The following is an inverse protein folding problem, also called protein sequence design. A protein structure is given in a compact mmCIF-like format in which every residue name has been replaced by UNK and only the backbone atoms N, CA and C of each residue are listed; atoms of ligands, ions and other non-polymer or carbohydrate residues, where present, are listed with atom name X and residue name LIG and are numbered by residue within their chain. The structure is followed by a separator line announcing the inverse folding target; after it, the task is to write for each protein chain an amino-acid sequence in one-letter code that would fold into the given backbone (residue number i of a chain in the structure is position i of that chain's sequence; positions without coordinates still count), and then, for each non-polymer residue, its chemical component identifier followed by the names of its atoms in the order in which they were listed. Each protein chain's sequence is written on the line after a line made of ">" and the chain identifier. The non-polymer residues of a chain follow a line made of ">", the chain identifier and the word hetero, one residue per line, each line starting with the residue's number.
data_IF_034110478164
#
_entry.id   IF_034110478164
#
_cell.length_a   1.000
_cell.length_b   1.000
_cell.length_c   1.000
_cell.angle_alpha   90.00
_cell.angle_beta   90.00
_cell.angle_gamma   90.00
#
_symmetry.space_group_name_H-M   'P 1'
#
loop_
_entity.id
_entity.type
_entity.pdbx_description
1 polymer ?
#
# COMPACT_ATOMS: atom_id res chain seq x y z
N UNK A 1 -3.25 14.46 -3.51
CA UNK A 1 -4.69 13.92 -3.78
C UNK A 1 -4.39 12.19 -4.30
N UNK A 2 -4.99 11.56 -3.87
CA UNK A 2 -4.91 9.67 -3.76
C UNK A 2 -5.59 9.09 -4.87
N UNK A 3 -4.27 8.36 -5.69
CA UNK A 3 -4.46 7.62 -6.52
C UNK A 3 -4.61 6.05 -6.14
N UNK A 4 -5.71 5.30 -6.80
CA UNK A 4 -5.86 3.88 -6.21
C UNK A 4 -5.40 3.45 -7.69
N UNK A 5 -5.15 2.33 -8.02
CA UNK A 5 -4.66 1.47 -9.23
C UNK A 5 -4.34 0.26 -8.63
N UNK A 6 -4.52 -0.84 -9.77
CA UNK A 6 -4.43 -2.33 -10.15
C UNK A 6 -2.89 -2.69 -9.81
N UNK A 7 -1.99 -3.12 -8.39
CA UNK A 7 -0.71 -3.46 -8.70
C UNK A 7 0.04 -5.24 -9.84
N UNK A 8 -1.15 -5.67 -8.74
CA UNK A 8 -0.95 -7.29 -9.80
C UNK A 8 -1.95 -7.31 -9.75
N UNK A 9 -2.54 -9.02 -10.31
CA UNK A 9 -3.56 -9.39 -10.54
C UNK A 9 -4.63 -9.22 -9.47
N UNK A 10 -4.21 -9.44 -8.08
CA UNK A 10 -5.13 -9.40 -6.73
C UNK A 10 -4.52 -8.23 -5.62
N UNK A 11 -3.92 -7.96 -6.14
CA UNK A 11 -3.46 -6.89 -4.77
C UNK A 11 -3.35 -4.94 -5.34
N UNK A 12 -4.21 -4.36 -4.68
CA UNK A 12 -4.80 -3.07 -5.05
C UNK A 12 -3.91 -1.96 -4.36
N UNK A 13 -3.13 -1.21 -5.23
CA UNK A 13 -2.19 0.15 -4.80
C UNK A 13 -2.92 1.34 -4.37
N UNK A 14 -2.60 1.80 -3.50
CA UNK A 14 -3.06 3.03 -2.96
C UNK A 14 -2.01 4.23 -2.47
N UNK A 15 -2.06 5.07 -3.64
CA UNK A 15 -0.72 6.01 -3.84
C UNK A 15 -0.97 7.12 -3.05
N UNK A 16 -0.76 8.14 -2.31
CA UNK A 16 -1.24 9.46 -1.82
C UNK A 16 0.57 9.86 -1.37
N UNK A 17 0.40 11.20 -1.38
CA UNK A 17 1.55 12.39 -1.30
C UNK A 17 1.13 13.23 -0.25
N UNK A 18 1.54 13.23 0.69
CA UNK A 18 2.06 14.04 1.90
C UNK A 18 2.41 15.53 1.72
N UNK A 19 1.63 16.69 1.30
CA UNK A 19 2.32 17.19 0.19
C UNK A 19 2.44 18.83 1.45
N UNK A 20 2.68 19.03 3.11
CA UNK A 20 3.28 20.24 3.37
C UNK A 20 3.11 20.14 4.95
N UNK A 21 2.28 19.13 5.52
CA UNK A 21 1.82 19.05 6.80
C UNK A 21 2.92 18.17 7.33
N UNK A 22 3.30 18.44 8.82
CA UNK A 22 3.81 17.35 9.97
C UNK A 22 2.77 16.57 10.44
N UNK A 23 1.75 16.49 10.03
CA UNK A 23 0.57 15.74 10.29
C UNK A 23 -0.14 15.69 9.06
N UNK A 24 -0.54 14.09 8.94
CA UNK A 24 -1.51 13.97 8.00
C UNK A 24 -2.60 12.31 8.63
N UNK A 25 -3.58 12.24 8.41
CA UNK A 25 -4.23 11.05 8.88
C UNK A 25 -5.18 10.64 7.71
N UNK A 26 -4.82 9.89 7.52
CA UNK A 26 -5.57 8.62 6.93
C UNK A 26 -6.91 7.71 7.10
N UNK A 27 -8.19 7.61 6.95
CA UNK A 27 -9.15 6.73 7.34
C UNK A 27 -9.21 6.13 5.84
N UNK A 28 -9.28 4.62 6.03
CA UNK A 28 -9.76 3.68 5.04
C UNK A 28 -10.95 3.06 5.43
N UNK A 29 -11.89 2.69 4.83
CA UNK A 29 -13.58 2.09 4.85
C UNK A 29 -13.75 0.90 3.83
N UNK A 30 -13.59 -0.32 3.84
CA UNK A 30 -13.30 -1.26 2.77
C UNK A 30 -14.27 -1.94 3.02
N UNK A 31 -15.83 -1.93 1.92
CA UNK A 31 -17.16 -2.74 2.57
C UNK A 31 -16.90 -3.43 1.54
N UNK A 32 -16.84 -4.84 2.56
CA UNK A 32 -17.09 -6.38 2.06
C UNK A 32 -18.17 -6.88 2.43
N UNK A 33 -18.85 -7.39 1.09
CA UNK A 33 -19.93 -7.94 0.92
C UNK A 33 -20.38 -9.27 1.86
N UNK A 34 -21.37 -9.27 2.38
CA UNK A 34 -21.90 -9.89 3.46
C UNK A 34 -21.80 -11.07 2.87
N UNK A 35 -22.13 -11.87 1.60
CA UNK A 35 -22.00 -12.71 0.94
C UNK A 35 -21.07 -14.07 1.24
N UNK A 36 -19.67 -13.23 1.50
CA UNK A 36 -18.26 -13.65 1.75
C UNK A 36 -18.38 -14.05 2.96
N UNK A 37 -18.95 -13.91 4.22
CA UNK A 37 -18.87 -14.13 5.64
C UNK A 37 -17.90 -13.68 6.20
N UNK A 38 -16.93 -12.63 6.07
CA UNK A 38 -15.42 -12.15 6.55
C UNK A 38 -16.32 -11.50 7.97
N UNK A 39 -15.74 -12.48 8.89
CA UNK A 39 -15.42 -12.23 10.42
C UNK A 39 -14.18 -11.81 11.11
N UNK A 40 -14.43 -11.27 12.46
CA UNK A 40 -13.01 -11.09 13.43
C UNK A 40 -12.64 -12.65 13.37
N UNK A 41 -14.10 -13.91 13.89
CA UNK A 41 -13.41 -15.37 13.83
C UNK A 41 -12.78 -16.08 13.07
N UNK A 42 -13.03 -15.60 11.69
CA UNK A 42 -12.02 -16.28 10.70
C UNK A 42 -11.27 -15.98 10.13
N UNK A 43 -10.67 -14.31 10.11
CA UNK A 43 -9.65 -13.63 10.00
C UNK A 43 -9.67 -12.41 11.03
N UNK A 44 -8.56 -12.67 11.78
CA UNK A 44 -8.33 -11.50 13.01
C UNK A 44 -7.98 -10.53 12.92
N UNK A 45 -8.12 -9.43 12.94
CA UNK A 45 -7.36 -8.27 12.56
C UNK A 45 -6.10 -8.05 12.42
N UNK A 46 -5.14 -8.74 13.48
CA UNK A 46 -3.53 -8.79 13.33
C UNK A 46 -2.97 -9.76 12.10
N UNK A 47 -3.88 -10.76 11.40
CA UNK A 47 -3.74 -11.44 10.62
C UNK A 47 -4.20 -10.64 9.15
N UNK A 48 -5.11 -10.14 9.00
CA UNK A 48 -5.43 -9.71 8.34
C UNK A 48 -4.47 -8.01 8.13
N UNK A 49 -4.03 -7.26 9.10
CA UNK A 49 -2.88 -6.17 8.91
C UNK A 49 -1.98 -7.01 8.33
N UNK A 50 -1.08 -7.89 8.85
CA UNK A 50 -0.09 -8.26 8.33
C UNK A 50 -0.38 -9.51 7.43
N UNK A 51 -0.99 -10.22 6.92
CA UNK A 51 -1.15 -10.65 5.35
C UNK A 51 -1.88 -9.85 4.28
N UNK A 52 -2.82 -8.71 4.72
CA UNK A 52 -2.88 -8.18 3.10
C UNK A 52 -2.54 -6.58 2.94
N UNK A 53 -1.91 -6.16 4.34
CA UNK A 53 -1.48 -4.84 4.36
C UNK A 53 -0.30 -4.50 4.35
N UNK A 54 0.47 -4.09 2.98
CA UNK A 54 1.76 -3.83 2.75
C UNK A 54 1.89 -2.39 2.22
N UNK A 55 3.11 -1.50 3.01
CA UNK A 55 3.54 -0.17 2.86
C UNK A 55 4.78 -0.38 1.94
N UNK A 56 4.89 1.08 2.02
CA UNK A 56 6.25 2.00 1.16
C UNK A 56 6.21 3.02 1.45
N UNK A 57 7.00 4.03 2.07
CA UNK A 57 7.13 5.68 2.09
C UNK A 57 8.26 5.59 1.40
N UNK A 58 8.34 7.08 0.79
CA UNK A 58 9.45 6.93 -0.53
C UNK A 58 9.75 8.72 -0.36
N UNK A 59 10.47 9.20 -0.13
CA UNK A 59 10.89 10.60 -0.74
C UNK A 59 10.18 11.33 -1.41
N UNK A 60 9.95 12.63 -2.05
CA UNK A 60 8.66 12.91 -3.01
C UNK A 60 8.96 14.14 -2.91
N UNK A 61 8.89 14.57 -4.33
CA UNK A 61 9.02 16.15 -5.14
C UNK A 61 8.12 16.25 -6.56
N UNK A 62 7.10 17.59 -6.16
CA UNK A 62 6.75 18.03 -7.47
C UNK A 62 7.59 18.67 -8.09
N UNK A 63 8.78 19.05 -8.01
CA UNK A 63 9.26 20.28 -8.73
C UNK A 63 9.91 19.31 -9.52
N UNK A 64 10.27 19.18 -11.21
CA UNK A 64 10.06 18.41 -12.56
C UNK A 64 11.77 18.52 -12.33
N UNK A 65 12.56 19.23 -11.58
CA UNK A 65 13.89 19.99 -11.72
C UNK A 65 15.09 19.41 -11.38
N UNK A 66 15.22 18.44 -10.49
CA UNK A 66 16.39 17.86 -9.05
C UNK A 66 17.70 17.77 -10.39
N UNK A 67 17.35 16.96 -11.72
CA UNK A 67 18.75 16.54 -12.23
C UNK A 67 19.56 17.31 -12.83
N UNK A 68 19.41 17.89 -13.13
CA UNK A 68 19.72 19.11 -14.16
C UNK A 68 20.44 20.24 -13.16
N UNK A 69 19.99 20.38 -11.65
CA UNK A 69 20.58 21.91 -11.07
C UNK A 69 21.71 20.75 -9.92
N UNK A 70 21.00 19.50 -9.39
CA UNK A 70 22.35 18.81 -8.85
C UNK A 70 23.57 17.86 -10.10
N UNK A 71 23.36 17.80 -11.03
CA UNK A 71 24.45 17.63 -11.25
C UNK A 71 25.43 18.59 -11.99
N UNK A 72 24.88 19.82 -12.31
CA UNK A 72 25.74 20.98 -12.83
C UNK A 72 26.19 21.53 -10.91
N UNK A 73 25.39 21.44 -10.30
CA UNK A 73 26.43 21.05 -8.65
C UNK A 73 27.25 20.28 -8.28
N UNK A 74 26.75 19.25 -8.48
CA UNK A 74 27.82 18.50 -8.11
C UNK A 74 29.40 18.57 -9.58
N UNK A 75 29.16 18.68 -10.56
CA UNK A 75 30.26 19.69 -11.82
C UNK A 75 31.20 20.39 -11.29
N UNK A 76 30.69 21.29 -9.97
CA UNK A 76 30.71 22.17 -9.71
C UNK A 76 31.39 22.14 -8.27
N UNK A 77 31.86 21.22 -8.08
CA UNK A 77 32.38 20.60 -7.11
C UNK A 77 31.71 20.95 -5.28
N UNK A 78 30.42 21.67 -5.55
CA UNK A 78 29.59 21.98 -4.54
C UNK A 78 28.47 20.66 -3.68
N UNK A 79 28.30 20.01 -4.44
CA UNK A 79 27.61 18.75 -3.89
C UNK A 79 28.73 17.58 -3.46
N UNK A 80 28.12 16.91 -2.37
CA UNK A 80 28.49 15.35 -1.91
C UNK A 80 28.16 14.58 -2.69
N UNK A 81 29.16 13.23 -3.02
CA UNK A 81 28.99 11.93 -3.45
C UNK A 81 27.57 11.40 -3.26
N UNK A 82 26.86 11.26 -1.99
CA UNK A 82 26.21 10.85 -1.07
C UNK A 82 24.45 12.08 -1.71
N UNK A 83 24.96 12.80 -2.09
CA UNK A 83 23.80 13.93 -2.35
C UNK A 83 23.18 13.89 -4.00
N UNK A 84 24.22 13.71 -4.63
CA UNK A 84 23.99 13.29 -6.16
C UNK A 84 23.37 11.61 -5.63
N UNK A 85 24.09 10.59 -5.68
CA UNK A 85 23.64 9.46 -5.70
C UNK A 85 21.89 9.37 -5.23
N UNK A 86 21.90 9.98 -4.36
CA UNK A 86 20.13 10.25 -3.59
C UNK A 86 19.14 11.31 -5.04
N UNK A 87 19.90 12.12 -5.58
CA UNK A 87 18.84 12.65 -6.63
C UNK A 87 19.23 12.21 -7.76
N UNK A 88 19.92 11.55 -8.07
CA UNK A 88 20.43 11.07 -9.45
C UNK A 88 18.75 9.55 -9.20
N UNK A 89 18.93 8.87 -7.88
CA UNK A 89 18.11 7.90 -7.73
C UNK A 89 16.30 8.46 -7.49
N UNK A 90 16.27 9.44 -6.55
CA UNK A 90 15.02 10.02 -6.78
C UNK A 90 14.40 10.48 -8.46
N UNK A 91 15.43 11.34 -9.06
CA UNK A 91 14.72 11.15 -10.01
C UNK A 91 14.71 9.87 -10.90
N UNK A 92 15.32 8.89 -11.22
CA UNK A 92 15.24 7.69 -11.96
C UNK A 92 13.62 6.98 -10.95
N UNK A 93 13.69 6.92 -9.75
CA UNK A 93 12.55 6.69 -9.53
C UNK A 93 11.13 7.35 -9.71
N UNK A 94 11.46 8.29 -10.01
CA UNK A 94 9.98 9.13 -9.97
C UNK A 94 9.81 9.11 -11.60
N UNK A 95 10.72 8.93 -12.56
CA UNK A 95 10.62 8.74 -14.09
C UNK A 95 9.83 7.42 -13.91
N UNK A 96 10.62 6.52 -13.63
CA UNK A 96 10.04 4.84 -13.22
C UNK A 96 8.18 4.78 -13.00
N UNK A 97 7.96 5.30 -12.01
CA UNK A 97 6.76 5.39 -11.11
C UNK A 97 5.65 6.65 -11.98
N UNK A 98 6.35 7.68 -12.72
CA UNK A 98 5.35 8.07 -14.09
C UNK A 98 5.67 7.21 -15.06
N UNK A 99 6.36 6.70 -15.79
CA UNK A 99 6.13 5.85 -16.86
C UNK A 99 5.27 5.07 -16.43
N UNK A 100 5.77 4.45 -15.47
CA UNK A 100 4.64 3.03 -15.23
C UNK A 100 3.19 3.03 -14.87
N UNK A 101 2.54 4.67 -14.31
CA UNK A 101 1.07 5.49 -14.29
C UNK A 101 0.86 5.50 -15.77
N UNK A 102 1.61 6.21 -16.32
CA UNK A 102 1.48 6.86 -17.76
C UNK A 102 0.46 5.56 -18.77
N UNK A 103 1.71 4.13 -18.95
CA UNK A 103 1.42 3.23 -19.43
C UNK A 103 0.13 2.72 -19.25
N UNK A 104 0.23 2.38 -17.97
CA UNK A 104 -0.64 1.53 -16.64
C UNK A 104 -2.17 2.78 -17.45
N UNK A 105 -2.22 3.94 -17.28
CA UNK A 105 -3.36 4.76 -17.74
C UNK A 105 -3.64 4.46 -19.49
N UNK A 106 -3.09 4.50 -20.04
CA UNK A 106 -3.13 4.14 -21.46
C UNK A 106 -3.49 2.22 -21.79
N UNK A 107 -2.99 1.71 -21.30
CA UNK A 107 -3.41 0.52 -20.96
C UNK A 107 -4.69 -0.15 -20.79
N UNK A 108 -5.13 0.86 -19.76
CA UNK A 108 -6.67 0.38 -18.83
C UNK A 108 -7.59 0.86 -19.83
N UNK A 109 -7.66 1.99 -21.00
CA UNK A 109 -8.73 2.61 -21.74
C UNK A 109 -8.08 1.61 -23.55
N UNK A 110 -7.63 0.89 -23.23
CA UNK A 110 -7.07 0.62 -24.94
C UNK A 110 -7.87 0.45 -25.80
N UNK A 111 -8.91 0.49 -25.73
CA UNK A 111 -10.15 1.13 -26.58
C UNK A 111 -10.26 2.02 -27.36
N UNK A 112 -10.41 3.06 -26.76
CA UNK A 112 -10.71 4.19 -26.72
C UNK A 112 -9.19 5.46 -27.09
N UNK A 113 -7.68 4.44 -26.76
CA UNK A 113 -6.42 5.80 -26.39
C UNK A 113 -6.48 5.88 -27.76
N UNK A 114 -6.24 7.31 -28.00
CA UNK A 114 -5.97 8.20 -29.11
C UNK A 114 -3.95 8.18 -29.40
N UNK A 115 -3.83 7.94 -30.96
CA UNK A 115 -2.30 8.26 -31.12
C UNK A 115 -1.67 9.45 -30.76
N UNK A 116 -2.56 10.43 -30.26
CA UNK A 116 -1.94 11.62 -29.58
C UNK A 116 -1.48 11.52 -28.24
N UNK A 117 -2.38 10.48 -27.41
CA UNK A 117 -1.59 10.72 -25.90
C UNK A 117 -0.84 9.73 -25.96
N UNK A 118 -0.46 8.39 -26.96
CA UNK A 118 0.57 7.51 -26.94
C UNK A 118 1.80 8.69 -27.67
N UNK A 119 1.44 9.40 -27.99
CA UNK A 119 2.58 10.36 -28.36
C UNK A 119 3.10 11.26 -27.60
N UNK A 120 2.41 11.73 -26.81
CA UNK A 120 2.65 12.63 -25.77
C UNK A 120 3.63 11.94 -24.41
N UNK A 121 2.73 10.97 -24.39
CA UNK A 121 4.14 9.67 -23.62
C UNK A 121 5.57 9.80 -23.60
N UNK A 122 5.36 9.65 -25.52
CA UNK A 122 6.77 8.93 -26.15
C UNK A 122 7.79 10.45 -26.02
N UNK A 123 6.84 11.40 -26.63
CA UNK A 123 7.46 12.55 -26.35
C UNK A 123 8.35 13.48 -24.95
N UNK A 124 7.33 13.16 -23.92
CA UNK A 124 7.95 13.35 -22.69
C UNK A 124 9.29 12.44 -21.89
N UNK A 125 8.93 10.91 -22.65
CA UNK A 125 9.53 10.06 -22.21
C UNK A 125 11.01 10.35 -22.94
N UNK A 126 11.26 10.28 -24.22
CA UNK A 126 12.68 10.79 -24.80
C UNK A 126 13.32 12.29 -24.17
N UNK A 127 12.29 13.33 -24.27
CA UNK A 127 12.87 14.80 -23.15
C UNK A 127 13.42 14.29 -22.23
N UNK A 128 13.12 13.27 -21.34
CA UNK A 128 13.56 13.46 -20.17
C UNK A 128 14.38 12.61 -20.01
N UNK A 129 15.09 11.26 -20.90
CA UNK A 129 15.98 10.68 -20.87
C UNK A 129 17.21 11.66 -21.62
N UNK A 130 16.83 12.44 -22.57
CA UNK A 130 18.00 13.55 -23.55
C UNK A 130 18.27 14.20 -22.36
N UNK A 131 17.20 14.84 -21.39
CA UNK A 131 17.81 15.54 -20.49
C UNK A 131 18.86 14.70 -19.78
N UNK A 132 18.37 13.54 -19.05
CA UNK A 132 19.34 13.02 -18.25
C UNK A 132 21.06 12.74 -18.90
N UNK A 133 20.82 12.28 -20.08
CA UNK A 133 21.53 11.88 -20.79
C UNK A 133 22.56 13.32 -21.39
N UNK A 134 22.48 14.09 -21.33
CA UNK A 134 22.92 15.68 -21.23
C UNK A 134 24.20 15.96 -20.22
N UNK A 135 23.62 15.56 -19.14
CA UNK A 135 24.71 15.54 -17.18
C UNK A 135 25.48 14.14 -16.90
N UNK A 136 26.20 14.26 -18.04
CA UNK A 136 27.54 12.55 -17.28
C UNK A 136 28.48 13.46 -16.18
N UNK A 137 28.72 12.86 -15.54
CA UNK A 137 29.40 13.25 -14.58
C UNK A 137 30.93 12.86 -14.98
N UNK A 138 32.17 13.74 -14.52
CA UNK A 138 33.40 13.74 -15.43
C UNK A 138 34.36 12.83 -13.86
N UNK A 139 33.72 12.90 -12.78
CA UNK A 139 34.67 11.44 -11.69
C UNK A 139 34.11 10.28 -11.98
N UNK A 140 34.71 9.34 -12.11
CA UNK A 140 34.72 7.89 -12.33
C UNK A 140 33.58 7.73 -11.73
N UNK A 141 33.25 7.45 -9.96
CA UNK A 141 32.41 7.13 -9.27
C UNK A 141 31.30 7.17 -8.99
N UNK A 142 31.04 8.45 -9.71
CA UNK A 142 29.80 9.18 -10.16
C UNK A 142 29.30 9.17 -11.21
N UNK A 143 30.10 8.41 -12.39
CA UNK A 143 30.24 8.28 -13.97
C UNK A 143 29.58 6.86 -13.74
N UNK A 144 30.23 5.92 -13.14
CA UNK A 144 29.86 4.17 -12.64
C UNK A 144 28.18 4.17 -12.49
N UNK A 145 27.93 5.14 -11.46
CA UNK A 145 27.04 4.95 -10.87
C UNK A 145 25.64 5.79 -11.28
N UNK A 146 26.05 6.95 -12.48
CA UNK A 146 25.24 6.76 -13.63
C UNK A 146 25.06 6.03 -14.94
N UNK A 147 25.99 5.14 -15.12
CA UNK A 147 25.93 4.44 -16.16
C UNK A 147 24.88 3.10 -15.49
N UNK A 148 24.96 2.75 -14.49
CA UNK A 148 24.32 1.82 -13.57
C UNK A 148 23.05 2.46 -13.71
N UNK A 149 22.16 3.43 -13.67
CA UNK A 149 21.25 4.11 -13.37
C UNK A 149 20.30 4.37 -15.16
N UNK A 150 21.34 4.88 -16.05
CA UNK A 150 21.02 4.99 -17.10
C UNK A 150 20.42 3.62 -18.37
N UNK A 151 21.54 2.64 -17.65
CA UNK A 151 21.20 1.05 -18.10
C UNK A 151 19.66 0.53 -18.02
N UNK A 152 19.67 0.98 -16.27
CA UNK A 152 18.06 0.72 -15.79
C UNK A 152 16.76 1.29 -16.69
N UNK A 153 17.40 2.43 -16.74
CA UNK A 153 16.22 3.55 -17.21
C UNK A 153 15.90 3.00 -18.84
N UNK A 154 16.72 2.66 -19.23
CA UNK A 154 16.98 2.67 -21.07
C UNK A 154 16.45 1.19 -21.27
N UNK A 155 16.60 0.32 -20.54
CA UNK A 155 15.83 -1.29 -20.32
C UNK A 155 14.22 -0.95 -19.78
N UNK A 156 14.12 -0.23 -19.11
CA UNK A 156 13.03 -0.51 -18.64
C UNK A 156 11.88 0.44 -19.19
N UNK A 157 12.02 1.78 -19.97
CA UNK A 157 11.60 1.98 -21.48
C UNK A 157 11.46 1.03 -22.63
N UNK A 158 12.32 0.88 -22.70
CA UNK A 158 12.17 -0.02 -23.96
C UNK A 158 10.90 -1.50 -23.92
N UNK A 159 10.46 -2.08 -22.11
CA UNK A 159 10.48 -2.94 -21.80
C UNK A 159 8.59 -2.38 -22.01
N UNK A 160 8.65 -1.44 -21.40
CA UNK A 160 7.30 -0.19 -21.49
C UNK A 160 6.68 0.37 -22.49
N UNK A 161 7.28 0.25 -23.75
CA UNK A 161 7.13 0.54 -24.92
C UNK A 161 6.81 -1.04 -25.70
N UNK A 162 7.38 -1.97 -25.51
CA UNK A 162 7.19 -3.49 -25.81
C UNK A 162 5.79 -3.31 -25.58
N UNK A 163 5.96 -3.02 -23.64
CA UNK A 163 4.16 -3.66 -23.07
C UNK A 163 3.18 -3.02 -23.83
N UNK A 164 3.23 -1.73 -24.50
CA UNK A 164 2.12 -0.87 -25.13
C UNK A 164 2.02 -1.54 -26.28
N UNK A 165 3.05 -2.08 -27.50
CA UNK A 165 2.62 -2.72 -28.88
C UNK A 165 2.04 -4.24 -28.36
N UNK A 166 2.57 -4.60 -27.65
CA UNK A 166 1.59 -6.24 -27.25
C UNK A 166 0.26 -6.24 -26.85
N UNK A 167 -0.32 -5.23 -25.59
CA UNK A 167 -1.56 -5.28 -25.37
C UNK A 167 -2.65 -3.71 -26.52
N UNK A 168 -2.14 -3.22 -27.28
CA UNK A 168 -2.37 -2.06 -27.82
C UNK A 168 -3.63 -3.12 -28.93
N UNK A 169 -4.68 -2.46 -29.25
CA UNK A 169 -5.58 -3.50 -30.35
C UNK A 169 -5.31 -3.01 -31.78
N UNK A 170 -6.05 -4.12 -32.76
CA UNK A 170 -5.01 -4.20 -33.67
C UNK A 170 -5.85 -3.11 -35.43
N UNK A 171 -6.20 -1.91 -34.82
CA UNK A 171 -6.73 -1.27 -35.96
C UNK A 171 -5.91 -0.72 -36.62
N UNK A 172 -6.23 -0.54 -38.20
CA UNK A 172 -5.28 -0.41 -38.88
C UNK A 172 -4.50 1.29 -38.45
N UNK A 173 -5.10 1.91 -37.73
CA UNK A 173 -4.46 3.48 -37.28
C UNK A 173 -3.00 3.22 -36.22
N UNK A 174 -3.07 2.23 -35.36
CA UNK A 174 -2.33 1.70 -34.49
C UNK A 174 -0.72 1.32 -34.94
N UNK A 175 -1.26 0.90 -36.56
CA UNK A 175 0.71 -0.05 -37.61
C UNK A 175 1.47 1.25 -37.28
N UNK A 176 1.18 2.46 -37.41
CA UNK A 176 2.52 3.25 -37.71
C UNK A 176 2.94 3.79 -36.03
N UNK A 177 2.04 3.72 -34.99
CA UNK A 177 2.82 4.04 -33.75
C UNK A 177 3.25 2.57 -33.25
N UNK A 178 2.97 1.92 -33.47
CA UNK A 178 3.30 0.23 -32.98
C UNK A 178 4.92 0.22 -33.66
N UNK A 179 5.11 0.72 -35.09
CA UNK A 179 6.30 0.73 -35.92
C UNK A 179 7.30 1.81 -35.51
N UNK A 180 6.84 2.77 -34.73
CA UNK A 180 7.21 3.70 -34.54
C UNK A 180 7.63 3.48 -32.78
N UNK A 181 6.86 2.65 -31.89
CA UNK A 181 7.49 2.31 -30.85
C UNK A 181 8.44 1.00 -30.80
N UNK A 182 8.72 0.22 -31.65
CA UNK A 182 9.35 -0.55 -32.15
C UNK A 182 10.99 -0.02 -32.56
N UNK A 183 11.15 1.06 -33.10
CA UNK A 183 12.37 1.78 -33.92
C UNK A 183 12.65 2.30 -31.95
N UNK A 184 11.83 3.10 -31.56
CA UNK A 184 12.12 3.34 -30.29
C UNK A 184 12.72 2.57 -29.43
N UNK A 185 12.46 1.29 -28.90
CA UNK A 185 12.83 0.25 -28.58
C UNK A 185 14.49 -0.12 -28.87
N UNK A 186 14.33 -0.28 -30.39
CA UNK A 186 15.44 -0.77 -31.10
C UNK A 186 16.53 0.63 -30.69
N UNK A 187 16.42 1.67 -30.68
CA UNK A 187 17.56 2.34 -30.24
C UNK A 187 17.96 2.99 -29.03
N UNK A 188 17.19 2.52 -28.14
CA UNK A 188 17.19 2.34 -26.44
C UNK A 188 17.95 1.03 -26.45
N UNK A 189 18.01 -0.29 -26.83
CA UNK A 189 18.89 -1.33 -27.00
C UNK A 189 19.97 -1.26 -28.53
N UNK A 190 20.40 -0.43 -29.01
CA UNK A 190 21.36 -0.08 -29.58
C UNK A 190 22.13 0.97 -29.14
N UNK A 191 21.57 1.91 -28.07
CA UNK A 191 21.89 2.88 -26.76
C UNK A 191 23.29 2.00 -25.76
N UNK A 192 22.24 0.32 -25.55
CA UNK A 192 23.32 0.43 -24.36
C UNK A 192 24.10 -0.62 -24.85
N UNK A 193 24.63 -1.13 -26.23
CA UNK A 193 25.06 -1.57 -27.08
C UNK A 193 26.32 -0.85 -26.79
N UNK A 194 25.89 0.22 -27.61
CA UNK A 194 26.99 1.43 -27.57
C UNK A 194 27.77 1.59 -26.70
N UNK A 195 27.31 1.79 -25.71
CA UNK A 195 27.72 1.73 -24.45
C UNK A 195 28.55 0.90 -23.04
N UNK A 196 28.60 -0.41 -24.08
CA UNK A 196 28.41 -1.45 -23.47
C UNK A 196 28.45 -1.85 -21.72
N UNK A 197 26.84 -1.51 -21.42
CA UNK A 197 26.27 -1.52 -20.26
C UNK A 197 26.23 -2.85 -19.67
N UNK A 198 26.00 -3.65 -20.56
CA UNK A 198 25.92 -5.03 -20.32
C UNK A 198 26.93 -6.42 -20.82
N UNK A 199 27.40 -7.20 -20.53
CA UNK A 199 28.31 -8.17 -21.02
C UNK A 199 27.30 -8.94 -21.96
N UNK A 200 28.42 -9.42 -22.72
CA UNK A 200 27.84 -10.59 -23.77
C UNK A 200 26.65 -11.98 -23.44
N UNK A 201 27.17 -12.05 -21.97
CA UNK A 201 26.79 -13.89 -21.47
C UNK A 201 25.39 -12.49 -20.99
N UNK A 202 25.50 -11.67 -20.63
CA UNK A 202 23.95 -10.95 -19.95
C UNK A 202 23.01 -10.61 -20.87
N UNK A 203 23.49 -10.04 -22.06
CA UNK A 203 22.69 -9.74 -23.09
C UNK A 203 22.07 -10.78 -23.72
N UNK A 204 22.45 -12.16 -23.54
CA UNK A 204 21.79 -13.49 -23.96
C UNK A 204 21.16 -13.97 -23.54
N UNK A 205 21.44 -13.93 -21.99
CA UNK A 205 20.80 -14.62 -21.18
C UNK A 205 19.18 -13.98 -20.43
N UNK A 206 18.02 -14.04 -20.81
CA UNK A 206 16.56 -13.51 -20.62
C UNK A 206 16.85 -13.46 -18.95
N UNK A 207 16.90 -14.25 -18.59
CA UNK A 207 17.70 -14.60 -16.46
C UNK A 207 17.99 -13.75 -15.98
N UNK A 208 19.84 -13.58 -16.41
CA UNK A 208 20.64 -12.90 -15.85
C UNK A 208 20.60 -11.21 -16.09
N UNK A 209 19.79 -11.27 -17.42
CA UNK A 209 19.47 -9.37 -17.68
C UNK A 209 18.39 -9.11 -16.88
N UNK A 210 17.25 -9.86 -16.92
CA UNK A 210 16.21 -9.79 -15.76
C UNK A 210 16.75 -9.65 -14.28
N UNK A 211 17.41 -10.52 -13.76
CA UNK A 211 18.40 -10.16 -12.13
C UNK A 211 19.27 -8.93 -12.28
N UNK A 212 19.89 -9.19 -13.31
CA UNK A 212 20.49 -7.45 -13.36
C UNK A 212 19.68 -6.10 -13.42
N UNK A 213 18.54 -6.06 -13.96
CA UNK A 213 17.79 -4.97 -14.03
C UNK A 213 17.16 -4.96 -12.25
N UNK A 214 16.50 -6.13 -11.95
CA UNK A 214 16.06 -6.26 -10.75
C UNK A 214 17.19 -5.66 -9.70
N UNK A 215 18.36 -5.71 -9.46
CA UNK A 215 19.52 -5.34 -8.66
C UNK A 215 19.52 -3.69 -8.94
N UNK A 216 19.41 -3.35 -10.19
CA UNK A 216 19.67 -1.69 -10.45
C UNK A 216 18.68 -1.00 -10.26
N UNK A 217 17.01 -1.58 -10.41
CA UNK A 217 15.92 -1.34 -10.01
C UNK A 217 16.00 -0.74 -7.96
N UNK A 218 16.79 -1.96 -7.54
CA UNK A 218 17.18 -1.73 -5.82
C UNK A 218 17.88 -0.63 -5.54
N UNK A 219 18.88 0.15 -6.45
CA UNK A 219 19.80 0.56 -6.77
C UNK A 219 19.23 2.56 -6.64
N UNK A 220 17.77 2.33 -7.29
CA UNK A 220 17.42 3.75 -7.48
C UNK A 220 16.42 3.46 -6.04
N UNK A 221 15.76 2.54 -5.33
CA UNK A 221 14.73 2.16 -4.45
C UNK A 221 15.76 2.30 -2.96
N UNK A 222 16.60 1.88 -2.61
CA UNK A 222 17.39 1.96 -1.15
C UNK A 222 17.70 3.65 -1.14
N UNK A 223 18.27 4.33 -1.92
CA UNK A 223 18.34 5.51 -1.30
C UNK A 223 17.05 7.09 -1.01
N UNK A 224 16.01 5.53 -1.96
CA UNK A 224 14.72 6.92 -2.04
C UNK A 224 13.66 6.31 -0.35
N UNK A 225 13.50 5.12 -0.29
CA UNK A 225 12.48 4.15 0.49
C UNK A 225 12.96 4.68 1.76
N UNK A 226 12.08 4.79 2.42
CA UNK A 226 12.60 5.27 3.91
C UNK A 226 12.75 3.52 4.81
N UNK A 227 13.53 3.45 5.92
CA UNK A 227 13.64 2.42 6.13
C UNK A 227 12.47 2.87 7.06
N UNK A 228 11.68 1.69 7.52
CA UNK A 228 10.94 1.26 8.36
C UNK A 228 10.67 0.33 9.29
N UNK A 229 10.35 0.69 10.98
CA UNK A 229 10.29 -0.62 11.77
C UNK A 229 9.22 -0.50 12.33
N UNK A 230 8.50 -2.05 12.11
CA UNK A 230 7.09 -2.15 12.78
C UNK A 230 7.25 -2.70 14.16
N UNK A 231 6.56 -2.10 15.29
CA UNK A 231 6.48 -2.42 16.58
C UNK A 231 5.08 -2.34 17.04
N UNK A 232 4.70 -3.62 17.28
CA UNK A 232 3.30 -4.26 17.82
C UNK A 232 3.13 -3.49 19.27
N UNK A 233 1.68 -2.79 19.17
CA UNK A 233 1.75 -1.86 20.39
C UNK A 233 0.84 -2.57 21.65
N UNK A 234 0.98 -2.57 22.88
CA UNK A 234 -0.08 -3.49 23.73
C UNK A 234 0.41 -4.71 24.36
N UNK A 235 1.74 -5.11 23.75
CA UNK A 235 2.11 -6.20 24.79
C UNK A 235 2.36 -6.24 26.21
N UNK A 236 2.83 -4.85 26.43
CA UNK A 236 3.12 -4.77 27.36
C UNK A 236 2.40 -4.21 28.42
N UNK A 237 1.44 -3.63 28.07
CA UNK A 237 0.07 -3.21 28.42
C UNK A 237 -0.63 -4.51 28.64
N UNK A 238 -0.61 -5.68 27.84
CA UNK A 238 -1.25 -7.14 28.03
C UNK A 238 -0.99 -7.31 29.28
N UNK A 239 0.29 -7.92 29.30
CA UNK A 239 1.05 -8.40 30.34
C UNK A 239 1.16 -7.62 31.94
N UNK A 240 0.75 -6.34 31.52
CA UNK A 240 0.46 -5.43 33.45
C UNK A 240 -1.21 -5.36 33.44
N UNK A 241 -1.96 -6.12 32.41
CA UNK A 241 -3.84 -5.93 33.12
C UNK A 241 -3.45 -7.72 32.93
N UNK A 242 -2.81 -8.57 33.06
CA UNK A 242 -2.42 -9.72 33.10
C UNK A 242 -2.55 -9.55 34.58
N UNK A 243 -1.02 -9.47 35.11
CA UNK A 243 -0.59 -8.71 36.75
C UNK A 243 -1.60 -8.50 37.08
N UNK A 244 -2.21 -6.98 36.76
CA UNK A 244 -2.95 -6.60 37.35
C UNK A 244 -4.71 -7.01 38.05
N UNK A 245 -5.43 -8.39 36.79
CA UNK A 245 -6.19 -9.13 36.89
C UNK A 245 -6.09 -9.95 38.00
N UNK A 246 -4.63 -10.61 37.88
CA UNK A 246 -3.76 -12.02 38.87
C UNK A 246 -4.33 -11.29 40.29
N UNK A 247 -3.46 -9.97 40.41
CA UNK A 247 -3.42 -9.53 41.88
C UNK A 247 -4.63 -9.21 42.44
N UNK A 248 -5.56 -8.73 41.82
CA UNK A 248 -6.80 -8.31 42.40
C UNK A 248 -7.97 -9.24 42.49
N UNK A 249 -7.87 -10.12 41.98
CA UNK A 249 -8.92 -11.68 42.05
C UNK A 249 -7.94 -12.53 43.36
N UNK A 250 -6.58 -12.24 43.78
CA UNK A 250 -5.73 -12.86 44.68
C UNK A 250 -6.02 -11.84 45.61
N UNK A 251 -6.09 -11.15 45.88
CA UNK A 251 -6.60 -9.89 46.70
C UNK A 251 -8.46 -10.31 47.23
N UNK A 252 -9.40 -9.98 45.96
CA UNK A 252 -10.25 -10.68 46.73
C UNK A 252 -10.35 -11.77 47.00
N UNK A 253 -10.05 -13.14 46.50
CA UNK A 253 -10.05 -14.71 47.02
C UNK A 253 -9.59 -14.60 48.52
N UNK A 254 -8.33 -14.10 48.78
CA UNK A 254 -7.57 -13.99 50.18
C UNK A 254 -8.79 -13.67 51.41
N UNK A 255 -9.23 -12.12 50.64
CA UNK A 255 -10.22 -11.75 51.55
C UNK A 255 -11.48 -12.61 51.98
N UNK A 256 -11.74 -13.05 51.14
CA UNK A 256 -13.02 -14.45 51.20
C UNK A 256 -12.50 -14.95 52.43
N UNK A 257 -11.37 -15.77 52.04
CA UNK A 257 -10.55 -16.89 52.59
C UNK A 257 -10.41 -16.22 54.04
N UNK A 258 -9.90 -15.35 54.32
CA UNK A 258 -9.75 -14.60 55.38
C UNK A 258 -11.44 -15.13 56.43
N UNK A 259 -12.26 -14.13 56.04
CA UNK A 259 -13.69 -13.66 56.56
C UNK A 259 -14.47 -15.23 56.59
N UNK A 260 -13.80 -16.16 56.21
CA UNK A 260 -15.16 -17.81 56.12
C UNK A 260 -13.97 -18.01 56.89
N UNK A 261 -12.31 -17.82 56.90
CA UNK A 261 -11.72 -18.76 58.36
C UNK A 261 -12.10 -17.88 59.47
N UNK A 262 -12.67 -17.22 59.60
CA UNK A 262 -13.18 -16.27 61.07
C UNK A 262 -14.43 -16.59 61.08
N UNK A 263 -15.12 -17.20 60.63
CA UNK A 263 -16.77 -17.23 60.50
C UNK A 263 -16.42 -18.53 60.73
N UNK A 264 -16.01 -19.43 60.44
CA UNK A 264 -16.06 -21.25 60.43
C UNK A 264 -14.99 -21.87 61.90
N UNK A 265 -13.81 -21.06 62.01
CA UNK A 265 -13.18 -21.50 63.25
C UNK A 265 -12.33 -22.32 63.09
N UNK A 266 -12.80 -23.50 62.78
CA UNK A 266 -12.61 -25.69 62.77
C UNK A 266 -12.47 -25.67 61.09
N UNK A 267 -10.85 -26.24 60.72
CA UNK A 267 -11.07 -27.04 59.10
C UNK A 267 -11.61 -27.75 58.96
N UNK A 268 -12.96 -27.94 59.14
CA UNK A 268 -14.04 -29.01 58.53
C UNK A 268 -13.89 -29.51 57.01
N UNK A 269 -14.46 -30.58 56.72
CA UNK A 269 -14.48 -30.98 55.55
C UNK A 269 -15.16 -29.96 54.31
N UNK A 270 -16.54 -29.36 54.97
CA UNK A 270 -17.79 -28.38 54.69
C UNK A 270 -16.01 -27.19 53.92
N UNK A 271 -15.93 -26.90 54.52
CA UNK A 271 -14.36 -25.70 54.50
C UNK A 271 -13.95 -25.86 53.37
N UNK A 272 -13.38 -27.13 53.41
CA UNK A 272 -12.55 -27.62 52.14
C UNK A 272 -13.01 -27.42 50.66
N UNK A 273 -14.27 -27.99 50.95
CA UNK A 273 -14.79 -27.86 49.96
C UNK A 273 -15.29 -26.57 48.50
N UNK A 274 -15.97 -25.82 50.08
CA UNK A 274 -16.19 -24.46 49.91
C UNK A 274 -14.56 -23.70 49.26
N UNK A 275 -13.54 -23.96 50.06
CA UNK A 275 -12.66 -24.06 49.49
C UNK A 275 -12.08 -24.14 47.83
N UNK A 276 -12.38 -25.06 47.84
CA UNK A 276 -11.95 -25.33 46.19
C UNK A 276 -12.87 -24.93 45.13
N UNK A 277 -14.32 -24.75 45.79
CA UNK A 277 -15.36 -24.20 44.50
C UNK A 277 -14.75 -22.67 44.45
N UNK A 278 -13.93 -21.97 45.76
CA UNK A 278 -13.50 -20.65 45.62
C UNK A 278 -12.03 -20.71 44.96
N UNK A 279 -11.83 -21.20 45.14
CA UNK A 279 -10.63 -21.61 43.83
C UNK A 279 -10.79 -22.38 42.25
N UNK A 280 -11.92 -22.66 42.18
CA UNK A 280 -12.28 -22.51 40.55
C UNK A 280 -12.91 -21.65 40.20
N UNK A 281 -13.82 -20.66 40.96
CA UNK A 281 -14.42 -19.99 40.75
C UNK A 281 -13.45 -18.16 40.37
N UNK A 282 -12.46 -18.18 41.11
CA UNK A 282 -11.31 -17.96 41.22
C UNK A 282 -10.56 -17.86 39.21
N UNK A 283 -10.29 -19.13 38.70
CA UNK A 283 -9.92 -18.72 37.79
C UNK A 283 -10.72 -18.35 36.81
N UNK A 284 -12.22 -18.75 36.47
CA UNK A 284 -13.38 -18.73 35.79
C UNK A 284 -13.38 -16.57 35.91
N UNK A 285 -13.07 -15.98 36.87
CA UNK A 285 -12.94 -14.53 36.97
C UNK A 285 -11.75 -13.74 36.65
N UNK A 286 -11.06 -14.35 36.91
CA UNK A 286 -9.83 -14.01 36.43
C UNK A 286 -9.40 -13.69 34.62
N UNK A 287 -10.12 -14.71 33.80
CA UNK A 287 -10.02 -14.59 32.98
C UNK A 287 -11.28 -13.70 32.12
N UNK A 288 -12.22 -13.54 32.92
CA UNK A 288 -13.31 -12.49 32.43
C UNK A 288 -12.79 -11.07 32.93
N UNK A 289 -12.11 -10.93 33.96
CA UNK A 289 -11.57 -9.64 34.21
C UNK A 289 -10.81 -9.07 33.72
N UNK A 290 -10.06 -10.17 33.15
CA UNK A 290 -8.30 -9.96 32.01
C UNK A 290 -9.17 -9.38 30.54
N UNK A 291 -10.18 -9.66 30.20
CA UNK A 291 -10.35 -9.43 29.00
C UNK A 291 -11.22 -8.08 28.91
N UNK A 292 -12.32 -8.18 30.23
CA UNK A 292 -13.29 -6.96 30.50
C UNK A 292 -12.22 -5.42 30.33
N UNK A 293 -10.74 -6.04 31.33
CA UNK A 293 -10.00 -4.63 31.52
C UNK A 293 -9.25 -4.40 30.12
N UNK A 294 -8.64 -5.52 29.35
CA UNK A 294 -8.22 -5.54 28.22
C UNK A 294 -8.92 -5.19 26.83
N UNK A 295 -10.14 -5.05 27.04
CA UNK A 295 -11.36 -4.64 25.86
C UNK A 295 -11.12 -3.07 26.53
N UNK A 296 -11.31 -2.71 27.57
CA UNK A 296 -11.92 -1.37 28.13
C UNK A 296 -10.38 -0.62 27.74
N UNK A 297 -8.85 -1.03 28.37
CA UNK A 297 -8.26 -0.36 28.08
C UNK A 297 -7.32 0.18 26.78
N UNK A 298 -7.72 -0.85 25.44
CA UNK A 298 -7.28 -1.30 24.47
C UNK A 298 -8.05 -0.58 23.51
N UNK A 299 -9.76 0.35 23.61
CA UNK A 299 -10.94 0.89 22.96
C UNK A 299 -9.84 2.55 22.31
N UNK A 300 -10.01 2.47 21.30
CA UNK A 300 -9.49 3.63 20.51
C UNK A 300 -8.00 3.64 20.50
N UNK A 301 -6.92 2.71 21.22
CA UNK A 301 -6.00 3.15 20.90
C UNK A 301 -5.44 2.42 20.07
N UNK A 302 -3.87 2.80 19.22
CA UNK A 302 -3.20 2.44 17.88
C UNK A 302 -2.55 1.31 18.46
N UNK A 303 -2.66 -0.01 17.28
CA UNK A 303 -2.25 -1.06 17.53
C UNK A 303 -0.95 -1.23 16.93
N UNK A 304 -0.72 -0.95 16.31
CA UNK A 304 0.65 -0.29 15.74
C UNK A 304 1.51 0.46 15.60
N UNK A 305 2.89 0.79 15.78
CA UNK A 305 3.78 2.15 15.59
C UNK A 305 4.83 1.85 14.52
N UNK A 306 4.68 2.34 13.72
CA UNK A 306 5.71 2.65 12.50
C UNK A 306 6.63 3.60 13.21
N UNK A 307 7.94 3.39 12.57
CA UNK A 307 9.31 4.39 13.13
C UNK A 307 10.10 4.83 11.70
N UNK A 308 9.89 5.53 10.77
CA UNK A 308 10.79 5.78 9.61
C UNK A 308 11.94 6.30 9.72
N UNK A 309 12.51 5.73 9.10
CA UNK A 309 14.63 6.43 9.55
C UNK A 309 14.95 6.58 8.01
N UNK A 310 15.78 7.48 7.93
CA UNK A 310 16.77 8.25 6.76
C UNK A 310 17.41 7.22 6.13
N UNK A 311 17.43 6.05 4.97
CA UNK A 311 18.16 5.20 4.38
C UNK A 311 19.87 6.01 4.46
N UNK A 312 20.14 7.12 4.57
CA UNK A 312 21.58 7.41 4.58
C UNK A 312 21.95 7.99 5.49
N UNK A 313 21.23 8.15 6.26
CA UNK A 313 21.61 8.99 7.70
C UNK A 313 21.81 7.92 8.95
N UNK A 314 20.49 6.83 8.85
CA UNK A 314 20.00 6.63 9.93
C UNK A 314 19.17 7.22 11.11
N UNK A 315 18.90 8.41 10.85
CA UNK A 315 17.93 9.19 11.46
C UNK A 315 16.68 8.54 11.43
N UNK A 316 16.10 9.30 12.54
CA UNK A 316 14.39 9.40 12.45
C UNK A 316 14.10 10.39 12.08
N UNK A 317 13.10 10.15 11.34
CA UNK A 317 12.57 11.10 10.09
C UNK A 317 11.12 11.41 10.70
N UNK A 318 10.45 10.07 11.43
CA UNK A 318 9.08 10.39 11.50
C UNK A 318 8.79 8.96 12.18
N UNK A 319 6.77 8.99 12.60
CA UNK A 319 6.46 7.81 13.09
C UNK A 319 5.20 8.14 12.49
N UNK A 320 3.83 6.85 12.39
CA UNK A 320 2.59 6.76 12.07
C UNK A 320 2.45 5.62 13.26
N UNK A 321 1.01 5.93 13.21
CA UNK A 321 0.07 5.04 14.42
C UNK A 321 -0.84 4.48 13.10
N UNK A 322 -1.28 3.03 13.96
CA UNK A 322 -1.95 2.51 13.01
C UNK A 322 -2.98 1.44 13.65
N UNK A 323 -4.37 1.96 13.50
CA UNK A 323 -5.60 1.23 13.44
C UNK A 323 -6.22 0.32 12.75
N UNK A 324 -6.39 -0.79 13.12
CA UNK A 324 -7.44 -1.60 12.24
C UNK A 324 -8.68 -2.65 12.78
N UNK A 325 -9.93 -1.99 13.07
CA UNK A 325 -10.75 -2.42 13.61
C UNK A 325 -11.68 -3.38 12.40
N UNK A 326 -12.40 -4.44 12.62
CA UNK A 326 -13.92 -4.54 11.49
C UNK A 326 -14.91 -3.71 12.43
N UNK A 327 -15.59 -3.11 11.68
CA UNK A 327 -17.00 -2.33 12.23
C UNK A 327 -18.32 -2.69 10.95
N UNK A 328 -19.62 -2.90 11.86
CA UNK A 328 -20.87 -2.19 11.05
C UNK A 328 -20.75 -1.09 10.36
N UNK A 329 -21.46 -0.94 9.67
CA UNK A 329 -22.04 0.24 9.01
C UNK A 329 -22.24 1.22 10.37
N UNK A 330 -23.35 0.91 11.22
CA UNK A 330 -23.99 1.43 12.13
C UNK A 330 -22.88 2.13 13.05
N UNK A 331 -21.69 1.79 13.19
CA UNK A 331 -20.77 2.62 14.03
C UNK A 331 -19.54 3.13 13.08
N UNK A 332 -20.06 3.49 11.82
CA UNK A 332 -18.64 4.81 11.15
C UNK A 332 -19.74 5.93 11.40
N UNK A 333 -18.95 7.29 11.30
CA UNK A 333 -19.24 8.66 11.13
C UNK A 333 -20.14 8.91 10.29
N UNK A 334 -21.12 9.70 10.69
CA UNK A 334 -22.32 9.94 9.83
C UNK A 334 -21.83 10.30 7.80
N UNK A 335 -21.12 10.87 7.85
CA UNK A 335 -20.68 11.33 6.73
C UNK A 335 -19.78 10.16 5.81
N UNK A 336 -19.47 9.62 6.33
CA UNK A 336 -19.37 7.86 5.52
C UNK A 336 -20.31 6.81 5.06
N UNK A 337 -21.29 7.21 6.25
CA UNK A 337 -22.50 6.75 5.84
C UNK A 337 -22.88 6.96 4.73
N UNK A 338 -23.46 8.34 5.08
CA UNK A 338 -24.20 9.23 3.99
C UNK A 338 -23.28 9.19 2.42
N UNK A 339 -21.75 9.10 2.24
CA UNK A 339 -20.93 8.75 0.72
C UNK A 339 -21.17 7.08 0.64
N UNK A 340 -21.74 6.24 1.80
CA UNK A 340 -21.56 5.16 1.29
C UNK A 340 -23.33 4.79 0.76
N UNK A 341 -24.18 5.70 1.09
CA UNK A 341 -25.30 5.27 0.77
C UNK A 341 -26.15 4.71 -0.27
N UNK A 342 -27.09 3.50 0.11
CA UNK A 342 -27.34 2.43 -0.91
C UNK A 342 -28.50 2.44 -1.67
N UNK A 343 -28.30 2.41 -2.81
CA UNK A 343 -29.40 2.69 -3.91
C UNK A 343 -29.96 1.18 -4.24
N UNK A 344 -29.49 -0.08 -4.11
CA UNK A 344 -29.88 -1.02 -3.37
C UNK A 344 -30.39 -1.64 -2.01
N UNK A 345 -31.07 -1.84 -1.72
CA UNK A 345 -32.02 -2.49 -0.26
C UNK A 345 -31.33 -4.07 -0.01
N UNK A 346 -30.69 -4.29 0.86
CA UNK A 346 -30.21 -6.04 1.54
C UNK A 346 -29.12 -6.45 0.68
N UNK A 347 -27.86 -5.96 1.59
CA UNK A 347 -27.01 -7.04 2.46
C UNK A 347 -26.41 -6.31 2.94
N UNK A 348 -26.15 -7.49 4.15
CA UNK A 348 -25.16 -7.04 5.43
C UNK A 348 -23.48 -6.59 4.88
N UNK A 349 -23.21 -6.12 5.40
CA UNK A 349 -21.80 -5.78 4.94
C UNK A 349 -20.52 -5.45 5.77
N UNK A 350 -18.95 -6.16 6.43
CA UNK A 350 -18.53 -6.11 7.28
C UNK A 350 -17.54 -4.73 6.49
N UNK A 351 -17.29 -4.16 7.66
CA UNK A 351 -16.53 -2.95 7.16
C UNK A 351 -15.41 -3.41 7.98
N UNK A 352 -14.21 -3.27 6.94
CA UNK A 352 -12.70 -3.02 7.12
C UNK A 352 -12.45 -1.61 7.45
N UNK A 353 -11.99 -1.14 9.40
CA UNK A 353 -11.77 0.52 9.10
C UNK A 353 -10.12 0.60 9.15
N UNK A 354 -9.27 0.73 8.08
CA UNK A 354 -7.67 1.20 8.55
C UNK A 354 -7.99 2.61 8.90
N UNK A 355 -7.34 2.84 9.88
CA UNK A 355 -7.01 4.70 10.22
C UNK A 355 -5.50 4.39 10.26
N UNK A 356 -4.86 5.53 9.97
CA UNK A 356 -3.56 6.11 10.42
C UNK A 356 -3.57 7.75 10.39
N UNK A 357 -2.23 7.86 11.35
CA UNK A 357 -1.94 9.22 11.79
C UNK A 357 -0.16 8.89 11.72
N UNK A 358 0.05 9.88 11.02
CA UNK A 358 1.63 10.47 10.34
C UNK A 358 2.14 11.42 10.88
N UNK A 359 3.30 11.58 11.45
CA UNK A 359 3.95 12.34 11.94
C UNK A 359 5.24 12.38 11.49
N UNK A 360 5.81 13.61 10.27
CA UNK A 360 6.78 13.40 9.47
C UNK A 360 7.76 15.22 10.06
N UNK A 361 9.06 14.54 10.28
CA UNK A 361 9.84 16.18 10.96
C UNK A 361 10.70 16.14 9.55
N UNK A 362 9.78 17.38 8.70
CA UNK A 362 10.04 17.85 7.46
C UNK A 362 11.73 18.79 7.65
N UNK A 363 11.89 19.32 8.91
CA UNK A 363 13.27 19.88 9.05
C UNK A 363 14.42 19.07 8.66
N UNK A 364 14.22 17.72 9.06
CA UNK A 364 15.43 16.33 8.75
C UNK A 364 14.86 15.85 8.13
N UNK A 365 14.46 16.43 6.70
CA UNK A 365 14.45 15.52 5.52
C UNK A 365 15.76 16.27 4.93
N UNK A 366 16.16 15.70 4.28
CA UNK A 366 17.45 16.04 3.27
C UNK A 366 17.45 17.42 2.26
N UNK A 367 18.26 18.33 2.09
CA UNK A 367 17.91 19.00 1.28
C UNK A 367 17.38 18.56 -0.19
N UNK A 368 16.89 19.59 -0.47
CA UNK A 368 16.18 20.01 -1.75
C UNK A 368 14.79 18.56 -2.18
N UNK A 369 14.55 18.14 -0.41
CA UNK A 369 13.20 17.21 -0.63
C UNK A 369 12.22 17.57 0.58
N UNK A 370 10.49 18.16 0.21
CA UNK A 370 10.05 19.02 1.05
C UNK A 370 8.87 18.01 1.48
N UNK A 371 8.76 16.65 0.69
CA UNK A 371 7.60 15.89 0.68
C UNK A 371 7.61 14.46 0.79
N UNK A 372 6.55 13.73 0.90
CA UNK A 372 6.96 11.78 1.14
C UNK A 372 5.58 11.37 0.55
N UNK A 373 5.83 10.43 -0.05
CA UNK A 373 4.81 9.60 -0.98
C UNK A 373 4.35 8.10 -0.61
N UNK A 374 3.04 7.91 0.30
CA UNK A 374 3.30 6.33 0.33
C UNK A 374 2.20 5.74 -0.29
N UNK A 375 2.25 4.39 -0.14
CA UNK A 375 1.97 3.33 -1.37
C UNK A 375 1.83 2.18 -0.39
N UNK A 376 0.33 2.31 0.04
CA UNK A 376 -0.46 0.80 0.29
C UNK A 376 -0.76 0.33 -0.08
N UNK A 377 -0.31 -1.21 -0.28
CA UNK A 377 -1.10 -2.54 -1.05
C UNK A 377 -1.60 -3.13 0.12
N UNK A 378 -2.92 -3.20 -0.77
CA UNK A 378 -3.85 -4.31 -0.13
C UNK A 378 -4.14 -5.80 -0.81
N UNK A 379 -3.22 -6.59 -0.39
CA UNK A 379 -3.46 -8.16 -1.03
C UNK A 379 -4.63 -8.71 -1.03
N UNK A 380 -5.41 -8.99 -1.69
CA UNK A 380 -6.99 -9.30 -1.35
C UNK A 380 -7.13 -10.94 -1.54
N UNK A 381 -5.43 -11.85 -1.57
CA UNK A 381 -5.53 -13.12 -1.77
C UNK A 381 -6.02 -13.91 -0.48
N UNK A 382 -5.92 -13.49 0.39
CA UNK A 382 -6.88 -14.27 1.77
C UNK A 382 -8.55 -13.85 2.02
N UNK A 383 -8.87 -12.97 1.44
CA UNK A 383 -10.51 -12.33 1.27
C UNK A 383 -10.63 -13.33 0.25
N UNK A 384 -10.02 -13.58 -1.30
CA UNK A 384 -10.77 -14.44 -1.99
C UNK A 384 -10.86 -15.59 -1.51
N UNK A 385 -9.90 -16.08 -0.96
CA UNK A 385 -10.22 -17.69 -0.79
C UNK A 385 -11.90 -17.85 0.16
N UNK A 386 -12.19 -16.73 0.38
CA UNK A 386 -13.75 -16.98 0.91
C UNK A 386 -14.78 -17.02 -0.29
N UNK A 387 -14.14 -16.79 -1.45
CA UNK A 387 -14.87 -16.38 -2.46
C UNK A 387 -15.33 -17.91 -2.60
N UNK A 388 -16.89 -18.07 -3.11
CA UNK A 388 -17.59 -19.20 -3.73
C UNK A 388 -16.65 -19.76 -4.82
N UNK A 389 -16.26 -21.45 -5.11
CA UNK A 389 -15.75 -21.60 -6.17
C UNK A 389 -16.61 -22.02 -7.32
N UNK A 390 -17.76 -21.38 -7.11
CA UNK A 390 -19.10 -21.83 -8.01
C UNK A 390 -19.08 -20.64 -9.45
N UNK A 391 -19.06 -21.42 -10.31
CA UNK A 391 -19.02 -20.87 -11.86
C UNK A 391 -20.96 -21.05 -12.66
N UNK A 392 -20.67 -20.37 -12.77
CA UNK A 392 -22.36 -20.56 -13.86
C UNK A 392 -22.09 -20.78 -15.31
N UNK A 393 -23.10 -21.18 -15.99
CA UNK A 393 -22.88 -21.15 -17.75
C UNK A 393 -23.74 -20.12 -17.95
N UNK A 394 -23.51 -18.97 -18.84
CA UNK A 394 -24.36 -18.09 -19.53
C UNK A 394 -23.93 -19.01 -21.19
N UNK A 395 -25.67 -18.94 -21.98
CA UNK A 395 -25.50 -18.91 -23.25
C UNK A 395 -26.27 -17.61 -23.72
N UNK A 396 -25.69 -17.49 -24.66
CA UNK A 396 -25.91 -16.25 -25.38
C UNK A 396 -26.13 -16.91 -26.90
N UNK A 397 -27.26 -15.99 -27.41
CA UNK A 397 -27.54 -16.52 -29.13
C UNK A 397 -26.71 -15.20 -29.75
N UNK A 398 -26.02 -15.80 -30.73
CA UNK A 398 -25.37 -14.61 -31.42
C UNK A 398 -25.07 -15.13 -33.21
N UNK A 399 -25.99 -14.26 -33.61
CA UNK A 399 -26.06 -14.55 -35.53
C UNK A 399 -26.57 -16.51 -35.56
N UNK A 400 -27.49 -16.79 -34.53
CA UNK A 400 -28.14 -18.14 -34.88
C UNK A 400 -27.16 -18.98 -34.02
N UNK A 401 -25.58 -19.16 -33.84
CA UNK A 401 -24.89 -19.91 -32.91
C UNK A 401 -25.17 -19.53 -31.46
N UNK A 402 -25.73 -20.72 -30.92
CA UNK A 402 -25.14 -20.48 -29.12
C UNK A 402 -24.12 -20.79 -28.61
N UNK A 403 -23.61 -19.69 -27.96
CA UNK A 403 -22.02 -19.49 -27.67
C UNK A 403 -22.13 -20.09 -26.15
N UNK A 404 -21.70 -20.76 -25.40
CA UNK A 404 -21.42 -21.09 -23.88
C UNK A 404 -20.08 -20.83 -23.20
N UNK A 405 -20.12 -19.97 -22.29
CA UNK A 405 -19.37 -19.11 -21.37
C UNK A 405 -19.24 -19.85 -19.87
N UNK A 406 -18.32 -19.69 -19.60
CA UNK A 406 -18.18 -19.97 -18.45
C UNK A 406 -18.19 -18.55 -17.38
N UNK A 407 -18.84 -18.32 -16.96
CA UNK A 407 -18.51 -17.16 -15.84
C UNK A 407 -18.59 -17.06 -14.18
N UNK A 408 -17.62 -16.85 -14.08
CA UNK A 408 -17.00 -16.81 -12.55
C UNK A 408 -17.89 -15.17 -11.57
N UNK A 409 -18.58 -15.42 -10.35
CA UNK A 409 -18.82 -14.32 -9.53
C UNK A 409 -17.77 -13.52 -9.23
N UNK A 410 -18.92 -12.17 -9.61
CA UNK A 410 -17.79 -11.15 -9.05
C UNK A 410 -18.44 -10.41 -8.05
N UNK A 411 -17.73 -9.86 -7.45
CA UNK A 411 -17.99 -9.48 -5.91
C UNK A 411 -18.08 -7.80 -6.03
N UNK A 412 -18.30 -7.24 -5.43
CA UNK A 412 -18.49 -5.25 -5.63
C UNK A 412 -17.98 -5.03 -3.90
N UNK A 413 -16.39 -4.34 -3.51
CA UNK A 413 -16.36 -3.90 -2.76
C UNK A 413 -16.23 -2.51 -3.14
N UNK A 414 -17.01 -1.99 -1.80
CA UNK A 414 -16.98 -0.47 -1.66
C UNK A 414 -15.78 0.11 -1.32
N UNK A 415 -14.84 0.97 -1.20
CA UNK A 415 -13.52 1.93 -1.03
C UNK A 415 -13.85 3.45 -0.62
N UNK A 416 -13.87 3.24 0.78
CA UNK A 416 -14.01 5.35 0.96
C UNK A 416 -12.72 5.37 1.68
N UNK A 417 -12.24 6.71 0.88
CA UNK A 417 -10.73 6.95 2.00
C UNK A 417 -11.06 8.27 2.45
N UNK A 418 -10.58 8.94 3.69
CA UNK A 418 -10.66 10.07 4.18
C UNK A 418 -8.95 10.74 4.44
N UNK A 419 -9.03 11.56 3.77
CA UNK A 419 -7.29 12.07 3.71
C UNK A 419 -8.11 13.76 4.34
N UNK A 420 -7.13 13.53 5.64
CA UNK A 420 -6.65 14.76 6.32
C UNK A 420 -5.30 15.41 6.53
N UNK A 421 -4.84 16.42 5.89
CA UNK A 421 -3.71 16.81 6.60
C UNK A 421 -4.18 18.06 7.37
N UNK A 422 -4.66 18.01 8.49
CA UNK A 422 -5.00 19.02 9.50
C UNK A 422 -4.62 20.27 9.54
N UNK A 423 -4.93 20.75 7.89
CA UNK A 423 -4.64 22.66 7.72
C UNK A 423 -5.81 22.64 7.24
N UNK A 424 -6.26 22.03 5.74
CA UNK A 424 -7.64 22.18 5.26
C UNK A 424 -8.85 21.33 5.30
N UNK A 425 -9.76 21.38 5.12
CA UNK A 425 -11.10 20.55 5.47
C UNK A 425 -10.63 19.12 4.87
N UNK A 426 -11.14 18.34 5.50
CA UNK A 426 -10.83 16.62 4.98
C UNK A 426 -11.70 16.13 3.65
N UNK A 427 -10.73 15.68 2.91
CA UNK A 427 -11.24 14.91 1.64
C UNK A 427 -11.28 13.96 1.17
N UNK A 428 -12.62 13.28 1.03
CA UNK A 428 -13.09 12.04 0.72
C UNK A 428 -13.07 11.55 -0.86
N UNK A 429 -12.53 10.42 -0.72
CA UNK A 429 -12.42 9.49 -2.03
C UNK A 429 -13.66 8.37 -1.83
N UNK A 430 -14.01 7.65 -3.29
CA UNK A 430 -14.81 6.87 -3.29
C UNK A 430 -14.43 6.09 -4.89
N UNK A 431 -14.34 4.51 -4.47
CA UNK A 431 -14.06 3.78 -5.40
C UNK A 431 -14.91 2.13 -5.05
N UNK A 432 -15.50 2.37 -6.29
CA UNK A 432 -15.89 0.23 -6.42
C UNK A 432 -14.60 -0.48 -6.92
N UNK A 433 -14.79 -1.64 -6.17
CA UNK A 433 -13.69 -2.39 -6.73
C UNK A 433 -13.87 -3.61 -6.98
N UNK A 434 -14.61 -4.30 -8.27
CA UNK A 434 -15.01 -5.14 -9.10
C UNK A 434 -13.89 -6.55 -9.00
N UNK A 435 -14.02 -7.68 -7.53
CA UNK A 435 -13.04 -8.80 -7.50
C UNK A 435 -14.31 -10.06 -8.15
N UNK A 436 -12.99 -10.79 -8.73
CA UNK A 436 -13.49 -12.20 -9.00
C UNK A 436 -12.40 -13.12 -8.07
N UNK A 437 -12.76 -14.33 -7.79
CA UNK A 437 -11.12 -15.28 -7.11
C UNK A 437 -10.17 -15.32 -7.57
N UNK A 438 -9.69 -14.56 -8.91
CA UNK A 438 -8.55 -14.67 -9.61
C UNK A 438 -7.69 -13.50 -9.40
N UNK A 439 -8.42 -12.13 -9.72
CA UNK A 439 -8.37 -10.76 -9.95
C UNK A 439 -8.97 -9.95 -9.91
N UNK A 440 -8.25 -8.95 -9.16
CA UNK A 440 -8.86 -7.21 -9.89
C UNK A 440 -9.73 -7.18 -10.99
N UNK A 441 -11.04 -6.83 -11.15
CA UNK A 441 -11.54 -7.20 -12.92
C UNK A 441 -11.44 -5.15 -13.05
N UNK A 442 -11.60 -4.46 -12.39
CA UNK A 442 -11.98 -3.24 -12.42
C UNK A 442 -12.09 -2.25 -11.14
N UNK A 443 -11.28 -1.39 -11.02
CA UNK A 443 -11.47 -0.02 -10.63
C UNK A 443 -11.92 0.78 -10.74
N UNK A 444 -13.25 2.00 -10.23
CA UNK A 444 -14.19 2.71 -10.78
C UNK A 444 -13.89 3.45 -9.71
N UNK A 445 -13.79 4.75 -10.02
CA UNK A 445 -13.92 6.07 -8.98
C UNK A 445 -14.86 6.67 -9.15
N UNK A 446 -15.59 6.68 -7.97
CA UNK A 446 -16.94 7.53 -7.80
C UNK A 446 -17.07 8.98 -7.47
N UNK A 447 -17.37 9.99 -8.29
CA UNK A 447 -17.42 11.34 -8.23
C UNK A 447 -18.30 11.62 -6.89
N UNK A 448 -18.23 12.65 -6.06
CA UNK A 448 -18.77 12.89 -4.75
C UNK A 448 -19.81 13.83 -5.20
N UNK A 449 -20.82 13.92 -4.88
CA UNK A 449 -21.95 15.01 -4.81
C UNK A 449 -21.50 15.87 -4.13
N UNK A 450 -21.85 17.42 -4.13
CA UNK A 450 -22.01 18.44 -2.88
C UNK A 450 -22.89 17.86 -1.68
N UNK A 451 -24.31 17.43 -2.13
CA UNK A 451 -25.05 17.00 -0.88
C UNK A 451 -24.36 15.46 -0.25
N UNK A 452 -23.54 14.76 -0.54
CA UNK A 452 -22.94 14.01 0.06
C UNK A 452 -21.64 14.34 0.62
N UNK A 453 -21.18 15.54 0.56
CA UNK A 453 -19.96 15.94 0.99
C UNK A 453 -19.94 16.95 2.25
N UNK A 454 -21.40 17.37 2.19
CA UNK A 454 -22.09 18.50 3.34
C UNK A 454 -22.83 17.54 4.71
#
# INVERSE_FOLDING_TARGET
>A
MIKVSKHDAITLRISHAMSKSKLSSLEMYLFVPGEIGLNQNLMPETDLYYNCLTQKRAYYSDKHLLPLIHSRLAQRGRLSSTQYRISLSLFAYQYVMALDNAVDDLLHDSDNVTETEIDNVVELTLDILRRLRRTIPYEETLKRYYTNIDNYLSWYTEQKFLSLVAHLTRDSEYKTIKDRLIILAEKEQAHRALHHYNSTQAAQDITRISNKMRLLRRLIEHPVILKETLIALGNNIRRAVKGIATGFVMLFVTMIVVFARDYWGEITASFVIAMSFLYALREIFKDDLKDMLWRWLRKGKPKWKRRYYDPSTGNQIGQKYEWLNYQTISNLPDRIQRIRKKRIVQREEQVISYRSETEMSTSRFMSGYEETREIIYFDFREITRLFDKDTYRVYRLNNGQVSREKIEKRHLFNLIIKQDNHIDEPIYYRWKVVLNRSKIVAIEPIELTSNELE
#
